data_IF_132859057990
#
_entry.id   IF_132859057990
#
_cell.length_a   1.000
_cell.length_b   1.000
_cell.length_c   1.000
_cell.angle_alpha   90.00
_cell.angle_beta   90.00
_cell.angle_gamma   90.00
#
_symmetry.space_group_name_H-M   'P 1'
#
loop_
_entity.id
_entity.type
_entity.pdbx_description
1 polymer ?
#
# COMPACT_ATOMS: atom_id res chain seq x y z
N UNK A 1 9.48 -20.07 -0.80
CA UNK A 1 8.97 -19.45 0.16
C UNK A 1 8.65 -18.25 -0.30
N UNK A 2 7.62 -16.98 -0.08
CA UNK A 2 7.25 -16.23 -0.59
C UNK A 2 8.17 -15.06 -0.31
N UNK A 3 8.05 -13.81 -1.14
CA UNK A 3 9.64 -12.66 -0.54
C UNK A 3 8.50 -12.08 0.38
N UNK A 4 9.22 -10.94 1.11
CA UNK A 4 8.26 -10.18 2.27
C UNK A 4 6.97 -9.11 1.39
N UNK A 5 6.19 -8.86 1.69
CA UNK A 5 5.44 -8.25 1.31
C UNK A 5 4.29 -7.56 2.12
N UNK A 6 3.78 -6.35 1.45
CA UNK A 6 2.54 -5.64 2.58
C UNK A 6 1.51 -5.98 2.25
N UNK A 7 1.14 -6.87 3.76
CA UNK A 7 -0.55 -7.05 3.52
C UNK A 7 -1.41 -5.64 3.63
N UNK A 8 -2.71 -5.83 3.05
CA UNK A 8 -3.84 -5.30 3.40
C UNK A 8 -4.29 -3.89 2.83
N UNK A 9 -4.73 -3.30 3.17
CA UNK A 9 -5.44 -2.18 3.15
C UNK A 9 -5.16 -0.91 1.82
N UNK A 10 -3.59 -0.90 2.14
CA UNK A 10 -2.53 -0.18 0.98
C UNK A 10 -1.33 0.26 1.22
N UNK A 11 -0.35 0.52 0.42
CA UNK A 11 0.57 0.84 0.85
C UNK A 11 1.37 1.76 -0.63
N UNK A 12 2.56 2.36 0.12
CA UNK A 12 2.93 3.45 -1.44
C UNK A 12 4.15 2.39 -1.62
N UNK A 13 4.46 2.95 -3.39
CA UNK A 13 5.35 2.43 -3.56
C UNK A 13 6.25 3.63 -4.52
N UNK A 14 7.47 4.00 -5.16
CA UNK A 14 7.98 4.24 -5.44
C UNK A 14 7.42 4.24 -6.98
N UNK A 15 8.14 5.74 -8.02
CA UNK A 15 7.26 5.77 -9.21
C UNK A 15 8.61 4.54 -10.30
N UNK A 16 9.31 4.44 -9.69
CA UNK A 16 10.58 3.40 -10.76
C UNK A 16 9.96 2.21 -10.59
N UNK A 17 9.75 1.51 -9.35
CA UNK A 17 9.11 0.20 -9.23
C UNK A 17 7.80 0.32 -9.77
N UNK A 18 6.71 1.31 -9.79
CA UNK A 18 5.28 0.92 -10.68
C UNK A 18 5.95 0.93 -12.01
N UNK A 19 6.84 1.61 -12.65
CA UNK A 19 7.04 1.99 -13.84
C UNK A 19 8.12 0.60 -14.21
N UNK A 20 8.44 -0.50 -13.35
CA UNK A 20 9.29 -1.74 -13.64
C UNK A 20 7.87 -2.56 -14.06
N UNK A 21 6.51 -2.51 -12.91
CA UNK A 21 5.71 -3.04 -13.31
C UNK A 21 5.12 -3.07 -14.09
N UNK A 22 4.65 -1.77 -14.98
CA UNK A 22 4.22 -1.40 -15.78
C UNK A 22 4.79 -2.28 -17.18
N UNK A 23 6.27 -1.93 -17.00
CA UNK A 23 6.98 -2.32 -18.32
C UNK A 23 6.43 -4.43 -18.22
N UNK A 24 7.00 -4.68 -16.80
CA UNK A 24 7.03 -5.94 -16.68
C UNK A 24 5.75 -6.55 -17.28
N UNK A 25 4.81 -6.23 -16.94
CA UNK A 25 3.72 -6.73 -17.40
C UNK A 25 3.13 -6.29 -18.90
N UNK A 26 3.12 -5.17 -19.81
CA UNK A 26 3.40 -5.28 -21.09
C UNK A 26 4.03 -6.25 -21.53
N UNK A 27 5.59 -6.64 -21.09
CA UNK A 27 6.69 -7.74 -21.78
C UNK A 27 6.03 -8.95 -21.67
N UNK A 28 5.16 -9.42 -20.34
CA UNK A 28 5.02 -10.26 -20.03
C UNK A 28 5.98 -11.30 -19.38
N UNK A 29 6.56 -10.76 -18.79
CA UNK A 29 7.82 -11.32 -17.89
C UNK A 29 7.65 -10.78 -16.39
N UNK A 30 6.36 -10.68 -16.18
CA UNK A 30 6.01 -10.69 -14.52
C UNK A 30 5.44 -11.91 -14.62
N UNK A 31 5.63 -13.14 -12.90
CA UNK A 31 5.03 -13.70 -12.32
C UNK A 31 3.51 -13.47 -12.03
N UNK A 32 2.66 -13.67 -12.92
CA UNK A 32 1.07 -13.32 -12.31
C UNK A 32 1.25 -14.18 -10.63
N UNK A 33 0.55 -14.07 -9.94
CA UNK A 33 -0.33 -14.59 -8.77
C UNK A 33 -1.16 -14.65 -7.83
N UNK A 34 -2.17 -15.63 -7.58
CA UNK A 34 -3.82 -15.10 -7.48
C UNK A 34 -3.90 -13.98 -6.14
N UNK A 35 -2.95 -13.64 -5.41
CA UNK A 35 -2.87 -13.12 -4.14
C UNK A 35 -1.76 -11.33 -4.70
N UNK A 36 -2.95 -10.51 -4.81
CA UNK A 36 -2.19 -9.54 -5.61
C UNK A 36 -0.68 -8.59 -4.52
N UNK A 37 -1.26 -8.83 -3.45
CA UNK A 37 -0.06 -8.00 -2.56
C UNK A 37 0.80 -9.03 -2.62
N UNK A 38 1.26 -10.34 -2.45
CA UNK A 38 1.92 -11.16 -2.53
C UNK A 38 2.24 -11.47 -3.90
N UNK A 39 1.51 -10.71 -4.97
CA UNK A 39 2.18 -10.94 -6.34
C UNK A 39 3.03 -9.55 -6.54
N UNK A 40 2.63 -8.23 -6.01
CA UNK A 40 3.43 -7.17 -5.21
C UNK A 40 4.84 -7.32 -4.59
N UNK A 41 4.96 -8.49 -3.89
CA UNK A 41 6.18 -8.68 -3.18
C UNK A 41 7.07 -9.69 -4.08
N UNK A 42 6.71 -10.41 -4.91
CA UNK A 42 7.42 -10.79 -5.73
C UNK A 42 7.88 -10.09 -7.05
N UNK A 43 6.94 -9.25 -6.98
CA UNK A 43 7.78 -8.05 -8.69
C UNK A 43 8.85 -7.28 -7.81
N UNK A 44 8.53 -6.86 -6.59
CA UNK A 44 9.64 -6.28 -5.91
C UNK A 44 10.86 -6.94 -5.95
N UNK A 45 10.69 -8.12 -5.55
CA UNK A 45 12.12 -8.85 -5.27
C UNK A 45 12.59 -9.06 -6.61
N UNK A 46 11.86 -9.42 -7.56
CA UNK A 46 12.91 -9.22 -9.36
C UNK A 46 13.06 -8.09 -9.09
N UNK A 47 12.70 -6.53 -9.30
CA UNK A 47 13.34 -5.46 -9.24
C UNK A 47 14.74 -5.36 -8.32
N UNK A 48 14.57 -5.92 -6.90
CA UNK A 48 15.56 -6.21 -6.59
C UNK A 48 17.13 -6.55 -6.79
N UNK A 49 16.60 -8.14 -7.72
CA UNK A 49 17.27 -8.49 -8.47
C UNK A 49 18.03 -8.65 -9.75
N UNK A 50 17.33 -7.36 -10.11
CA UNK A 50 17.82 -6.68 -11.33
C UNK A 50 19.36 -5.75 -11.07
N UNK A 51 19.43 -5.91 -9.86
CA UNK A 51 20.53 -4.65 -9.54
C UNK A 51 20.02 -3.31 -8.89
N UNK A 52 18.30 -3.34 -8.54
CA UNK A 52 17.91 -1.71 -8.01
C UNK A 52 17.50 -2.00 -6.69
N UNK A 53 18.21 -0.67 -6.31
CA UNK A 53 18.04 -1.14 -4.29
C UNK A 53 16.58 -0.60 -4.24
N UNK A 54 16.15 -1.59 -3.19
CA UNK A 54 14.79 -1.09 -2.68
C UNK A 54 15.02 -0.79 -0.65
N UNK A 55 14.08 0.59 -0.46
CA UNK A 55 14.31 0.76 1.04
C UNK A 55 12.53 0.31 1.14
N UNK A 56 12.36 -0.67 1.96
CA UNK A 56 11.48 -0.61 3.06
C UNK A 56 11.41 0.10 4.38
N UNK A 57 10.30 0.97 4.45
CA UNK A 57 9.69 1.06 5.24
C UNK A 57 8.57 1.17 5.81
N UNK A 58 7.85 0.44 7.31
CA UNK A 58 7.05 0.82 7.96
C UNK A 58 6.07 1.61 8.88
N UNK A 59 5.63 2.16 8.98
CA UNK A 59 4.89 3.17 9.86
C UNK A 59 3.74 2.12 10.06
N UNK A 60 3.15 2.65 11.77
CA UNK A 60 2.10 2.22 12.24
C UNK A 60 1.11 2.88 12.02
N UNK A 61 1.15 4.01 11.31
CA UNK A 61 -0.14 4.84 10.64
C UNK A 61 -0.52 4.53 9.85
N UNK A 62 -0.28 2.93 8.69
CA UNK A 62 -0.70 2.04 8.08
C UNK A 62 -1.83 0.92 8.79
N UNK A 63 -2.38 1.37 9.90
CA UNK A 63 -2.76 0.45 10.39
C UNK A 63 -3.96 -0.04 9.80
N UNK A 64 -3.90 -1.84 9.71
CA UNK A 64 -4.85 -2.90 8.96
C UNK A 64 -5.87 -3.11 9.61
N UNK A 65 -6.20 -2.98 10.81
CA UNK A 65 -7.84 -3.02 10.94
C UNK A 65 -8.43 -2.41 11.85
N UNK A 66 -8.91 -1.33 10.77
CA UNK A 66 -9.89 -0.68 11.10
C UNK A 66 -9.11 1.32 10.86
N UNK A 67 -9.08 1.71 12.25
CA UNK A 67 -9.17 3.28 12.02
C UNK A 67 -7.99 3.33 13.54
N UNK A 68 -7.29 3.87 13.80
CA UNK A 68 -6.95 4.65 14.35
C UNK A 68 -6.18 6.15 14.44
N UNK A 69 -6.09 6.75 15.74
CA UNK A 69 -6.10 8.44 15.41
C UNK A 69 -4.41 8.35 15.08
N UNK A 70 -4.33 9.75 14.20
CA UNK A 70 -2.81 10.03 13.66
C UNK A 70 -3.09 9.37 12.37
N UNK A 71 -3.81 8.44 11.59
CA UNK A 71 -3.51 7.55 10.58
C UNK A 71 -3.08 8.35 9.61
N UNK A 72 -2.28 7.63 8.83
CA UNK A 72 -2.33 8.08 6.87
C UNK A 72 -3.33 7.16 6.35
N UNK A 73 -3.90 5.48 6.88
CA UNK A 73 -4.53 4.52 6.19
C UNK A 73 -5.46 4.65 7.54
N UNK A 74 -6.66 4.68 6.87
CA UNK A 74 -8.10 4.00 7.67
C UNK A 74 -8.75 2.61 7.03
N UNK A 75 -8.53 1.50 7.34
CA UNK A 75 -9.54 -0.22 6.93
C UNK A 75 -10.65 0.22 6.71
N UNK A 76 -11.93 -0.77 6.46
CA UNK A 76 -12.95 -0.84 7.09
C UNK A 76 -13.52 0.18 7.06
N UNK A 77 -13.42 1.64 6.21
CA UNK A 77 -14.47 2.33 6.46
C UNK A 77 -15.57 2.43 5.11
N UNK A 78 -17.01 2.63 5.89
CA UNK A 78 -17.98 3.36 5.28
C UNK A 78 -18.31 4.28 4.17
N UNK A 79 -19.08 4.60 2.94
CA UNK A 79 -18.87 6.03 2.19
C UNK A 79 -19.45 7.04 3.38
N UNK A 80 -19.87 7.05 3.95
CA UNK A 80 -20.41 7.65 5.30
C UNK A 80 -19.26 8.46 6.01
N UNK A 81 -18.18 6.92 6.62
CA UNK A 81 -17.26 7.48 7.58
C UNK A 81 -16.15 8.15 6.25
N UNK A 82 -15.93 7.81 5.26
CA UNK A 82 -15.37 8.76 4.80
C UNK A 82 -15.26 10.03 4.59
N UNK A 83 -16.73 10.47 4.26
CA UNK A 83 -17.14 11.93 4.25
C UNK A 83 -16.71 12.42 5.75
N UNK A 84 -16.88 11.74 6.69
CA UNK A 84 -16.68 12.04 8.38
C UNK A 84 -15.18 12.44 8.24
N UNK A 85 -14.53 11.29 7.81
CA UNK A 85 -12.64 11.18 7.80
C UNK A 85 -12.17 12.73 7.55
N UNK A 86 -13.05 12.84 5.94
CA UNK A 86 -12.80 14.15 5.33
C UNK A 86 -12.67 15.26 5.77
N UNK A 87 -14.41 15.25 6.43
CA UNK A 87 -14.47 16.31 7.34
C UNK A 87 -13.59 16.91 8.34
N UNK A 88 -13.41 15.93 9.45
CA UNK A 88 -12.38 16.20 10.12
C UNK A 88 -10.88 16.47 10.00
N UNK A 89 -10.59 15.97 8.88
CA UNK A 89 -9.41 16.34 8.48
C UNK A 89 -9.23 18.04 8.15
N UNK A 90 -10.37 18.74 7.41
CA UNK A 90 -10.35 19.74 7.29
C UNK A 90 -10.27 20.55 8.21
N UNK A 91 -11.19 19.98 9.07
CA UNK A 91 -12.27 21.44 10.08
C UNK A 91 -11.05 21.02 11.47
N UNK A 92 -10.70 19.86 11.61
CA UNK A 92 -9.61 20.09 13.03
C UNK A 92 -8.39 19.72 12.43
N UNK A 93 -7.49 19.51 11.61
CA UNK A 93 -6.70 19.42 10.79
C UNK A 93 -5.17 18.10 11.47
N UNK A 94 -6.35 17.17 11.94
CA UNK A 94 -6.06 16.06 12.12
C UNK A 94 -6.51 15.07 12.06
N UNK A 95 -5.79 14.11 12.17
CA UNK A 95 -6.49 12.43 11.50
C UNK A 95 -7.09 12.02 12.73
N UNK A 96 -8.52 12.04 12.73
CA UNK A 96 -9.08 11.18 13.81
C UNK A 96 -10.55 10.33 13.28
N UNK A 97 -10.62 9.47 13.57
CA UNK A 97 -11.48 8.19 13.30
C UNK A 97 -12.93 8.51 13.76
N UNK A 98 -13.84 8.13 12.93
CA UNK A 98 -15.42 8.90 12.94
C UNK A 98 -15.84 7.39 13.47
N UNK A 99 -16.80 7.24 14.12
CA UNK A 99 -17.90 6.36 14.75
C UNK A 99 -19.26 6.10 14.12
#
# INVERSE_FOLDING_TARGET
MYPPWAHGPGYVISRDIAKFVVQGHQELTLQLFKLEDVAMGIWIQQYKNSGQQVNIVTDDRFYNEGCEADYVLAHYQTPRLMMCLWEKLKTEYHAICCE
#
